data_IF_406250368231
#
_entry.id   IF_406250368231
#
_cell.length_a   1.000
_cell.length_b   1.000
_cell.length_c   1.000
_cell.angle_alpha   90.00
_cell.angle_beta   90.00
_cell.angle_gamma   90.00
#
_symmetry.space_group_name_H-M   'P 1'
#
loop_
_entity.id
_entity.type
_entity.pdbx_description
1 polymer ?
#
# COMPACT_ATOMS: atom_id res chain seq x y z
N UNK A 1 -12.72 5.57 -29.58
CA UNK A 1 -12.43 6.05 -28.09
C UNK A 1 -13.21 6.07 -27.36
N UNK A 2 -13.76 5.21 -26.64
CA UNK A 2 -14.09 5.34 -25.57
C UNK A 2 -14.16 6.31 -24.68
N UNK A 3 -14.96 7.46 -24.25
CA UNK A 3 -14.40 8.26 -23.68
C UNK A 3 -14.89 7.89 -22.20
N UNK A 4 -13.77 7.72 -21.56
CA UNK A 4 -14.18 6.94 -19.75
C UNK A 4 -14.72 8.70 -18.87
N UNK A 5 -15.52 8.32 -18.74
CA UNK A 5 -15.96 9.83 -18.08
C UNK A 5 -15.81 9.38 -16.56
N UNK A 6 -14.93 10.22 -16.06
CA UNK A 6 -14.70 10.32 -14.49
C UNK A 6 -15.94 9.71 -14.27
N UNK A 7 -15.73 9.13 -12.95
CA UNK A 7 -16.31 8.67 -11.77
C UNK A 7 -16.40 9.78 -10.93
N UNK A 8 -17.72 9.55 -10.38
CA UNK A 8 -18.45 10.68 -9.49
C UNK A 8 -17.27 11.03 -8.00
N UNK A 9 -17.01 12.23 -8.34
CA UNK A 9 -15.88 12.63 -7.48
C UNK A 9 -17.15 13.04 -5.76
N UNK A 10 -16.93 12.07 -4.74
CA UNK A 10 -17.61 12.31 -3.51
C UNK A 10 -16.48 13.07 -2.33
N UNK A 11 -16.90 14.58 -2.29
CA UNK A 11 -15.63 14.86 -1.49
C UNK A 11 -15.94 14.56 -0.22
N UNK A 12 -14.93 13.86 0.95
CA UNK A 12 -14.80 13.35 2.17
C UNK A 12 -14.17 14.24 3.22
N UNK A 13 -13.07 14.94 2.34
CA UNK A 13 -12.69 15.53 3.46
C UNK A 13 -12.03 16.78 2.02
N UNK A 14 -11.34 18.43 2.24
CA UNK A 14 -10.76 18.71 0.85
C UNK A 14 -9.60 18.38 0.65
N UNK A 15 -9.08 17.81 1.04
CA UNK A 15 -7.85 16.64 0.95
C UNK A 15 -7.56 15.43 0.11
N UNK A 16 -9.06 15.14 0.36
CA UNK A 16 -9.34 13.13 -0.02
C UNK A 16 -10.23 12.99 -1.02
N UNK A 17 -9.82 12.96 -2.16
CA UNK A 17 -10.65 12.66 -3.23
C UNK A 17 -11.02 10.89 -2.97
N UNK A 18 -12.57 11.11 -3.32
CA UNK A 18 -12.81 9.41 -3.56
C UNK A 18 -13.08 9.06 -5.01
N UNK A 19 -13.00 8.30 -5.61
CA UNK A 19 -13.20 7.94 -7.25
C UNK A 19 -13.85 6.17 -7.04
N UNK A 20 -15.12 6.31 -7.24
CA UNK A 20 -15.62 5.19 -7.26
C UNK A 20 -15.98 4.65 -8.55
N UNK A 21 -15.61 3.34 -9.26
CA UNK A 21 -14.93 2.83 -10.59
C UNK A 21 -15.47 1.17 -10.13
N UNK A 22 -15.85 0.58 -11.41
CA UNK A 22 -16.24 -1.00 -11.36
C UNK A 22 -14.97 -1.49 -10.56
N UNK A 23 -15.59 -2.58 -10.24
CA UNK A 23 -14.06 -3.59 -9.42
C UNK A 23 -13.35 -3.57 -10.37
N UNK A 24 -13.25 -4.26 -11.67
CA UNK A 24 -12.51 -4.25 -12.96
C UNK A 24 -11.74 -3.37 -13.44
N UNK A 25 -12.38 -2.06 -13.20
CA UNK A 25 -11.71 -0.59 -13.28
C UNK A 25 -10.81 -0.05 -12.66
N UNK A 26 -11.02 -0.78 -11.33
CA UNK A 26 -9.84 -0.39 -10.51
C UNK A 26 -8.19 -0.49 -10.01
N UNK A 27 -7.83 -0.95 -11.15
CA UNK A 27 -6.19 -1.46 -11.82
C UNK A 27 -6.08 0.36 -12.66
N UNK A 28 -6.80 -0.23 -13.95
CA UNK A 28 -6.54 1.29 -14.46
C UNK A 28 -6.71 2.71 -14.26
N UNK A 29 -8.01 3.00 -13.21
CA UNK A 29 -8.12 3.74 -12.83
C UNK A 29 -6.50 4.31 -11.65
N UNK A 30 -6.23 3.52 -10.80
CA UNK A 30 -5.11 3.75 -10.00
C UNK A 30 -3.57 3.97 -10.46
N UNK A 31 -4.16 3.10 -11.43
CA UNK A 31 -2.44 3.12 -12.52
C UNK A 31 -2.52 4.40 -13.00
N UNK A 32 -3.61 4.87 -14.36
CA UNK A 32 -3.59 6.64 -14.03
C UNK A 32 -3.03 7.04 -13.61
N UNK A 33 -3.09 7.44 -12.18
CA UNK A 33 -2.55 7.95 -10.70
C UNK A 33 -1.73 8.21 -10.46
N UNK A 34 -0.86 6.87 -10.56
CA UNK A 34 0.33 6.28 -10.45
C UNK A 34 1.51 6.45 -11.45
N UNK A 35 1.07 6.39 -12.87
CA UNK A 35 1.66 6.69 -14.04
C UNK A 35 2.23 8.34 -14.48
N UNK A 36 1.87 8.95 -13.32
CA UNK A 36 2.43 10.37 -12.99
C UNK A 36 3.31 10.35 -12.62
N UNK A 37 3.59 9.90 -11.48
CA UNK A 37 5.09 10.00 -10.92
C UNK A 37 6.16 10.05 -12.07
N UNK A 38 6.76 10.53 -11.99
CA UNK A 38 8.42 10.89 -12.78
C UNK A 38 8.94 9.66 -13.06
N UNK A 39 9.24 9.25 -13.93
CA UNK A 39 10.18 8.48 -14.55
C UNK A 39 11.25 7.89 -13.69
N UNK A 40 12.10 9.00 -13.42
CA UNK A 40 12.62 8.81 -12.18
C UNK A 40 12.77 8.61 -10.72
N UNK A 41 11.12 8.74 -10.31
CA UNK A 41 10.33 9.11 -9.26
C UNK A 41 10.77 8.03 -8.42
N UNK A 42 9.96 7.75 -6.99
CA UNK A 42 9.79 6.96 -6.10
C UNK A 42 8.07 6.43 -5.67
N UNK A 43 8.14 5.32 -5.88
CA UNK A 43 7.11 4.53 -5.56
C UNK A 43 7.21 3.63 -4.37
N UNK A 44 6.38 3.88 -3.69
CA UNK A 44 5.83 3.37 -2.35
C UNK A 44 4.87 2.60 -2.66
N UNK A 45 5.36 1.11 -2.67
CA UNK A 45 4.63 -0.31 -2.94
C UNK A 45 4.06 -0.94 -2.12
N UNK A 46 2.63 -1.76 -1.83
CA UNK A 46 2.12 -2.42 -0.73
C UNK A 46 1.86 -3.88 -1.48
N UNK A 47 2.20 -4.74 -0.66
CA UNK A 47 1.71 -6.08 -1.05
C UNK A 47 0.20 -6.32 -1.24
N UNK A 48 -0.08 -7.82 -1.14
CA UNK A 48 -1.03 -8.37 -0.79
C UNK A 48 -1.93 -8.35 -2.38
N UNK A 49 -3.65 -8.53 -2.10
CA UNK A 49 -4.46 -8.44 -3.65
C UNK A 49 -5.06 -7.34 -3.44
N UNK A 50 -4.84 -6.24 -3.19
CA UNK A 50 -5.48 -4.88 -3.30
C UNK A 50 -4.91 -4.31 -4.38
N UNK A 51 -3.86 -4.35 -4.33
CA UNK A 51 -3.02 -3.51 -5.59
C UNK A 51 -2.32 -3.95 -6.84
N UNK A 52 -2.75 -5.41 -6.77
CA UNK A 52 -2.70 -6.41 -7.58
C UNK A 52 -2.72 -6.30 -9.34
N UNK A 53 -4.83 -5.69 -9.22
CA UNK A 53 -4.71 -5.11 -10.79
C UNK A 53 -4.16 -3.47 -11.15
N UNK A 54 -3.45 -2.47 -10.54
CA UNK A 54 -3.26 -1.74 -10.27
C UNK A 54 -1.44 -2.10 -11.00
N UNK A 55 -0.88 -3.07 -10.71
CA UNK A 55 0.45 -3.16 -10.84
C UNK A 55 0.36 -3.84 -12.46
N UNK A 56 -1.01 -4.78 -12.47
CA UNK A 56 -1.03 -5.39 -14.11
C UNK A 56 -1.08 -4.19 -15.18
N UNK A 57 -1.95 -3.16 -14.42
CA UNK A 57 -2.14 -2.09 -15.33
C UNK A 57 -1.02 -1.57 -15.81
N UNK A 58 0.06 -1.03 -14.54
CA UNK A 58 0.98 -0.36 -15.16
C UNK A 58 1.87 -1.67 -15.80
N UNK A 59 2.06 -2.46 -15.89
CA UNK A 59 2.69 -3.70 -17.07
C UNK A 59 1.82 -3.57 -18.10
N UNK A 60 0.94 -3.39 -18.47
CA UNK A 60 0.06 -2.96 -19.53
C UNK A 60 1.01 -2.03 -20.32
N UNK A 61 0.23 -0.62 -19.69
CA UNK A 61 0.95 0.89 -19.66
C UNK A 61 2.52 0.99 -19.86
N UNK A 62 3.52 -0.12 -19.90
CA UNK A 62 4.75 0.02 -19.77
C UNK A 62 4.82 -0.99 -21.36
N UNK A 63 4.29 -1.79 -21.62
CA UNK A 63 3.76 -2.62 -22.90
C UNK A 63 3.40 -1.02 -23.91
N UNK A 64 2.46 -0.33 -23.47
CA UNK A 64 2.61 1.17 -24.38
C UNK A 64 3.09 2.11 -24.66
N UNK A 65 4.24 2.33 -23.95
CA UNK A 65 5.59 3.23 -23.80
C UNK A 65 5.27 3.72 -22.42
N UNK A 66 5.01 3.56 -21.31
CA UNK A 66 5.32 4.18 -20.22
C UNK A 66 6.83 3.95 -19.56
N UNK A 67 7.25 4.68 -19.41
CA UNK A 67 8.63 4.52 -19.12
C UNK A 67 8.83 4.24 -17.07
N UNK A 68 9.34 2.87 -16.87
CA UNK A 68 9.40 2.70 -15.58
C UNK A 68 11.00 2.36 -14.92
N UNK A 69 11.76 1.77 -15.97
CA UNK A 69 13.13 1.47 -15.62
C UNK A 69 14.19 2.81 -14.62
N UNK A 70 13.49 3.77 -14.25
CA UNK A 70 14.16 4.41 -13.78
C UNK A 70 13.65 4.69 -12.79
N UNK A 71 12.56 4.13 -12.24
CA UNK A 71 11.82 4.32 -11.10
C UNK A 71 12.33 3.68 -9.61
N UNK A 72 12.18 3.85 -8.39
CA UNK A 72 12.71 3.66 -7.30
C UNK A 72 11.93 2.85 -6.67
N UNK A 73 11.68 1.59 -6.04
CA UNK A 73 10.79 1.16 -5.57
C UNK A 73 11.21 1.15 -3.87
N UNK A 74 9.84 1.66 -2.91
CA UNK A 74 10.32 1.21 -1.68
C UNK A 74 9.03 0.65 -1.19
N UNK A 75 8.87 -0.65 -0.66
CA UNK A 75 8.12 -1.62 0.06
C UNK A 75 7.11 -1.22 1.63
N UNK A 76 6.23 -0.85 1.47
CA UNK A 76 5.52 -1.08 3.54
C UNK A 76 6.42 -1.86 4.30
N UNK A 77 6.43 -2.98 4.01
CA UNK A 77 6.43 -3.88 5.12
C UNK A 77 7.47 -5.13 4.35
N UNK A 78 7.78 -5.76 5.71
CA UNK A 78 8.39 -7.24 5.06
C UNK A 78 8.30 -8.15 6.59
N UNK A 79 7.96 -9.45 6.23
CA UNK A 79 8.10 -10.08 7.69
C UNK A 79 9.72 -10.29 8.27
N UNK A 80 9.49 -10.49 9.24
CA UNK A 80 10.94 -10.86 10.41
C UNK A 80 11.02 -12.23 9.81
N UNK A 81 12.71 -12.36 9.52
CA UNK A 81 12.78 -13.95 9.90
C UNK A 81 13.01 -14.49 7.96
N UNK A 82 12.01 -13.96 7.18
CA UNK A 82 12.27 -14.66 6.03
C UNK A 82 13.56 -13.93 5.41
N UNK A 83 14.20 -14.91 4.79
CA UNK A 83 15.40 -14.82 3.84
C UNK A 83 14.55 -14.20 2.41
N UNK A 84 15.42 -12.66 1.99
CA UNK A 84 14.91 -12.38 0.71
C UNK A 84 14.69 -12.67 -0.89
N UNK A 85 15.42 -14.07 -0.82
CA UNK A 85 15.14 -15.17 -1.46
C UNK A 85 13.76 -16.20 -1.40
N UNK A 86 13.47 -16.13 -0.15
CA UNK A 86 12.33 -16.78 0.31
C UNK A 86 10.93 -16.76 -0.45
N UNK A 87 10.42 -17.78 -1.63
CA UNK A 87 9.05 -16.82 -2.43
C UNK A 87 8.04 -16.28 -1.70
N UNK A 88 7.64 -16.69 -0.31
CA UNK A 88 7.07 -16.13 0.05
C UNK A 88 7.03 -14.73 0.97
N UNK A 89 8.29 -14.57 1.04
CA UNK A 89 8.88 -12.77 1.55
C UNK A 89 8.47 -12.20 0.44
N UNK A 90 7.96 -10.31 1.30
CA UNK A 90 7.60 -9.51 0.06
C UNK A 90 8.73 -9.16 -0.44
N UNK A 91 9.68 -9.23 -0.32
CA UNK A 91 11.10 -9.01 -1.35
C UNK A 91 11.24 -10.05 -2.49
N UNK A 92 10.54 -11.09 -2.50
CA UNK A 92 10.45 -11.87 -3.54
C UNK A 92 8.78 -11.28 -4.23
N UNK A 93 8.52 -10.86 -3.75
CA UNK A 93 6.80 -10.29 -4.21
C UNK A 93 7.14 -9.27 -5.03
N UNK A 94 8.36 -8.26 -4.15
CA UNK A 94 8.00 -6.97 -4.92
C UNK A 94 8.91 -7.14 -6.18
N UNK A 95 9.88 -8.11 -6.49
CA UNK A 95 10.74 -8.19 -7.43
C UNK A 95 9.88 -9.08 -8.24
N UNK A 96 9.58 -9.97 -8.21
CA UNK A 96 8.79 -10.76 -9.45
C UNK A 96 7.49 -10.21 -9.70
N UNK A 97 6.19 -9.93 -8.88
CA UNK A 97 5.09 -9.05 -9.86
C UNK A 97 5.15 -7.59 -9.42
N UNK A 98 6.33 -6.92 -9.73
CA UNK A 98 6.56 -5.24 -9.40
C UNK A 98 7.56 -5.39 -10.23
N UNK A 99 8.63 -4.92 -9.75
CA UNK A 99 9.72 -4.71 -10.51
C UNK A 99 10.47 -4.82 -11.79
N UNK A 100 10.78 -7.31 -11.80
CA UNK A 100 10.47 -7.15 -12.88
C UNK A 100 9.86 -7.18 -14.45
N UNK A 101 8.74 -7.62 -13.90
CA UNK A 101 7.83 -7.10 -15.20
C UNK A 101 7.42 -5.52 -15.70
N UNK A 102 7.69 -4.67 -14.20
CA UNK A 102 8.12 -2.88 -14.99
C UNK A 102 9.28 -2.65 -15.76
N UNK A 103 10.43 -3.98 -15.83
CA UNK A 103 11.76 -3.42 -15.61
C UNK A 103 12.96 -2.65 -15.05
N UNK A 104 12.37 -2.59 -13.67
CA UNK A 104 12.99 -2.02 -12.72
C UNK A 104 14.37 -2.79 -12.72
N UNK A 105 15.52 -1.94 -12.12
CA UNK A 105 16.59 -3.19 -11.47
C UNK A 105 16.63 -3.10 -10.40
N UNK A 106 17.32 -4.14 -9.92
CA UNK A 106 16.71 -4.69 -8.75
C UNK A 106 17.66 -3.68 -6.98
N UNK A 107 18.82 -2.65 -8.42
CA UNK A 107 19.41 -1.86 -6.97
C UNK A 107 18.54 -0.84 -6.52
N UNK A 108 17.38 -0.56 -7.70
CA UNK A 108 16.51 0.71 -7.53
C UNK A 108 15.14 -0.05 -6.67
N UNK A 109 15.08 -1.06 -5.92
CA UNK A 109 14.37 -1.59 -4.68
C UNK A 109 15.05 -1.72 -3.64
N UNK A 110 14.29 -1.37 -2.41
CA UNK A 110 14.18 -1.37 -1.42
C UNK A 110 12.98 -1.83 -0.60
N UNK A 111 13.07 -2.98 -0.08
CA UNK A 111 12.23 -3.75 1.12
C UNK A 111 12.66 -3.45 2.12
N UNK A 112 12.21 -3.30 3.76
CA UNK A 112 12.87 -3.06 5.08
C UNK A 112 13.09 -4.64 5.46
N UNK A 113 14.18 -4.66 6.39
CA UNK A 113 15.10 -5.66 6.38
C UNK A 113 15.26 -5.79 8.07
N UNK A 114 15.97 -7.13 8.37
CA UNK A 114 16.25 -6.78 10.11
C UNK A 114 15.24 -7.10 11.27
N UNK A 115 15.21 -6.73 12.57
CA UNK A 115 14.38 -7.40 13.56
C UNK A 115 14.65 -6.32 14.39
N UNK A 116 15.41 -5.22 14.80
CA UNK A 116 16.37 -3.70 15.36
C UNK A 116 15.48 -2.73 14.98
N UNK A 117 15.11 -2.14 16.08
CA UNK A 117 15.16 -0.45 15.83
C UNK A 117 16.05 0.15 14.92
N UNK A 118 17.16 -0.08 15.12
CA UNK A 118 18.48 0.24 14.41
C UNK A 118 17.97 -0.30 12.71
N UNK A 119 17.64 -1.19 12.29
CA UNK A 119 17.11 -1.18 11.29
C UNK A 119 16.23 -0.81 10.93
N UNK A 120 15.14 -0.65 11.47
CA UNK A 120 14.02 0.36 10.85
C UNK A 120 14.08 1.60 11.01
N UNK A 121 15.22 2.39 11.88
CA UNK A 121 16.19 3.51 11.40
C UNK A 121 16.74 3.67 9.90
N UNK A 122 17.67 2.67 9.62
CA UNK A 122 17.97 2.62 8.55
C UNK A 122 17.44 2.67 7.28
N UNK A 123 16.13 1.61 7.50
CA UNK A 123 15.00 2.14 6.07
C UNK A 123 14.57 3.42 6.35
N UNK A 124 14.28 4.20 7.18
CA UNK A 124 14.02 5.73 7.05
C UNK A 124 14.94 6.13 6.83
N UNK A 125 16.13 6.13 6.54
CA UNK A 125 17.54 6.69 6.26
C UNK A 125 17.28 6.57 4.66
N UNK A 126 17.12 5.51 4.21
CA UNK A 126 17.15 5.01 3.13
C UNK A 126 15.98 5.41 2.43
N UNK A 127 14.46 5.48 2.87
CA UNK A 127 13.68 6.80 2.04
C UNK A 127 13.97 8.06 2.19
N UNK A 128 14.56 8.69 2.95
CA UNK A 128 14.95 10.03 2.79
C UNK A 128 16.51 10.15 2.04
N UNK A 129 17.28 9.50 1.86
CA UNK A 129 18.07 9.47 0.50
C UNK A 129 17.77 9.27 -0.71
N UNK A 130 16.36 8.41 -0.84
CA UNK A 130 15.71 8.51 -1.66
C UNK A 130 14.99 9.90 -2.54
N UNK A 131 14.92 10.49 -1.22
CA UNK A 131 14.03 12.02 -1.51
C UNK A 131 13.06 11.98 -1.22
N UNK A 132 12.55 10.67 -0.24
CA UNK A 132 10.80 10.75 0.26
C UNK A 132 9.88 9.95 -0.85
N UNK A 133 9.08 9.27 -0.68
CA UNK A 133 7.76 8.87 -1.86
C UNK A 133 7.11 9.50 -2.34
N UNK A 134 6.88 9.37 -3.71
CA UNK A 134 6.45 10.48 -4.63
C UNK A 134 4.56 9.73 -4.33
N UNK A 135 4.48 8.96 -4.37
CA UNK A 135 3.44 8.19 -4.20
C UNK A 135 3.38 6.95 -3.46
N UNK A 136 2.49 6.83 -2.43
CA UNK A 136 2.68 5.98 -1.93
C UNK A 136 1.22 5.11 -2.03
N UNK A 137 1.14 3.69 -2.68
CA UNK A 137 0.68 2.77 -2.87
C UNK A 137 -0.03 2.05 -1.75
N UNK A 138 -1.19 2.07 -1.08
CA UNK A 138 -1.47 1.34 0.67
C UNK A 138 -2.95 0.59 -0.09
N UNK A 139 -3.25 -0.76 0.80
CA UNK A 139 -4.33 -1.35 1.02
C UNK A 139 -4.78 -0.74 1.76
N UNK A 140 -6.03 -1.32 2.59
CA UNK A 140 -7.01 -1.13 4.01
C UNK A 140 -7.15 -2.38 4.87
N UNK A 141 -7.09 -2.72 5.78
CA UNK A 141 -6.79 -3.80 6.63
C UNK A 141 -9.13 -3.96 6.74
N UNK A 142 -9.34 -5.16 7.16
CA UNK A 142 -10.59 -5.18 7.37
C UNK A 142 -10.67 -4.00 8.76
N UNK A 143 -9.82 -4.22 10.01
CA UNK A 143 -10.00 -3.64 10.97
C UNK A 143 -9.09 -2.06 10.47
N UNK A 144 -9.15 -1.77 9.84
CA UNK A 144 -8.41 -0.17 9.72
C UNK A 144 -6.67 -0.12 9.68
N UNK A 145 -6.07 -1.33 9.69
CA UNK A 145 -4.84 -1.35 9.36
C UNK A 145 -4.28 -0.54 8.11
N UNK A 146 -3.09 -0.52 7.94
CA UNK A 146 -2.22 -0.12 6.61
C UNK A 146 -0.95 -0.13 7.11
N UNK A 147 -0.58 -0.81 6.07
CA UNK A 147 0.77 -2.05 6.25
C UNK A 147 0.85 -2.93 6.95
N UNK A 148 1.50 -2.75 8.25
CA UNK A 148 1.16 -3.71 9.32
C UNK A 148 1.02 -2.37 10.68
N UNK A 149 0.37 -1.66 10.21
CA UNK A 149 0.28 -0.98 11.15
C UNK A 149 -1.43 -1.16 11.98
N UNK A 150 -1.27 -1.88 12.62
CA UNK A 150 -2.62 -2.51 13.27
C UNK A 150 -3.58 -1.58 14.11
N UNK A 151 -4.59 -1.87 14.83
CA UNK A 151 -5.31 -0.93 15.99
C UNK A 151 -4.60 -0.63 17.14
N UNK A 152 -4.32 0.70 17.40
CA UNK A 152 -3.40 0.83 18.55
C UNK A 152 -2.12 1.76 17.73
N UNK A 153 -2.17 1.77 16.21
CA UNK A 153 -0.63 2.52 16.06
C UNK A 153 -1.02 3.70 16.31
N UNK A 154 -0.12 4.53 16.64
CA UNK A 154 -0.03 5.91 16.80
C UNK A 154 -0.04 6.87 15.13
N UNK A 155 0.08 7.89 15.63
CA UNK A 155 0.41 8.95 13.77
C UNK A 155 1.72 9.09 14.13
N UNK A 156 2.31 9.24 15.08
CA UNK A 156 3.95 9.45 14.98
C UNK A 156 5.07 8.44 15.05
N UNK A 157 4.45 6.68 14.86
CA UNK A 157 4.89 6.04 14.59
C UNK A 157 5.79 5.74 13.34
N UNK A 158 6.71 5.52 13.36
CA UNK A 158 7.86 5.32 12.02
C UNK A 158 8.46 3.86 11.87
N UNK A 159 9.24 4.01 10.72
CA UNK A 159 9.52 2.30 10.40
C UNK A 159 9.76 1.71 11.69
N UNK A 160 9.25 0.18 11.72
CA UNK A 160 9.62 -0.54 13.01
C UNK A 160 9.04 -1.82 13.03
N UNK A 161 9.91 -2.64 13.45
CA UNK A 161 9.45 -4.18 14.01
C UNK A 161 7.96 -3.84 15.13
N UNK A 162 7.09 -4.83 14.17
CA UNK A 162 5.81 -4.66 15.10
C UNK A 162 5.02 -6.40 15.26
N UNK A 163 4.44 -6.89 16.41
CA UNK A 163 3.96 -8.52 16.53
C UNK A 163 2.87 -8.03 15.49
N UNK A 164 2.81 -8.88 14.86
CA UNK A 164 1.22 -9.31 13.97
C UNK A 164 0.18 -9.98 14.73
N UNK A 165 -0.85 -9.18 14.70
CA UNK A 165 -2.05 -9.58 15.03
C UNK A 165 -2.54 -11.14 14.34
N UNK A 166 -3.31 -11.84 15.08
CA UNK A 166 -3.80 -13.28 14.96
C UNK A 166 -4.48 -13.40 14.25
N UNK A 167 -5.62 -12.44 13.53
CA UNK A 167 -6.44 -12.56 12.77
C UNK A 167 -5.78 -11.88 11.01
N UNK A 168 -4.55 -11.22 11.60
CA UNK A 168 -3.64 -10.66 10.31
C UNK A 168 -2.96 -11.61 9.96
N UNK A 169 -2.44 -12.36 10.86
CA UNK A 169 -1.12 -13.44 10.39
C UNK A 169 -2.51 -15.26 9.98
N UNK A 170 -4.07 -15.49 10.18
CA UNK A 170 -4.48 -16.17 9.69
C UNK A 170 -5.04 -15.26 8.45
N UNK A 171 -5.02 -14.02 8.19
CA UNK A 171 -5.79 -13.89 6.99
C UNK A 171 -4.45 -13.95 5.89
N UNK A 172 -3.14 -14.03 6.44
CA UNK A 172 -2.31 -14.28 5.66
C UNK A 172 -1.85 -15.70 5.65
N UNK A 173 -2.33 -16.85 6.23
CA UNK A 173 -1.75 -18.11 6.19
C UNK A 173 -1.72 -18.69 4.65
N UNK A 174 -2.62 -18.15 3.68
CA UNK A 174 -2.59 -18.85 2.66
C UNK A 174 -1.68 -18.85 1.78
N UNK A 175 -0.64 -17.55 2.42
CA UNK A 175 0.46 -17.77 1.47
C UNK A 175 1.49 -18.62 1.93
N UNK A 176 1.56 -18.96 3.28
CA UNK A 176 2.20 -20.09 3.28
C UNK A 176 1.62 -21.22 3.51
N UNK A 177 0.22 -21.62 2.70
CA UNK A 177 0.62 -23.02 2.69
C UNK A 177 -1.04 -23.37 3.71
N UNK A 178 -1.70 -22.27 3.71
CA UNK A 178 -2.52 -22.62 4.94
C UNK A 178 -2.74 -22.82 6.69
N UNK A 179 -0.83 -22.70 6.96
CA UNK A 179 -0.29 -23.12 8.09
C UNK A 179 0.23 -22.33 8.65
N UNK A 180 -0.98 -21.79 9.67
CA UNK A 180 -0.35 -20.31 10.54
C UNK A 180 0.92 -20.36 11.25
N UNK A 181 0.96 -21.67 11.72
CA UNK A 181 2.54 -22.09 12.48
C UNK A 181 3.71 -21.34 11.58
N UNK A 182 3.41 -21.77 10.40
CA UNK A 182 4.16 -21.09 9.44
C UNK A 182 4.12 -19.50 9.02
N UNK A 183 3.44 -18.98 9.49
CA UNK A 183 3.37 -17.07 9.14
C UNK A 183 4.26 -16.50 10.38
N UNK A 184 4.84 -15.99 10.05
CA UNK A 184 5.46 -15.14 11.31
C UNK A 184 5.10 -13.92 12.04
N UNK A 185 5.72 -14.19 13.08
CA UNK A 185 5.05 -13.70 14.29
C UNK A 185 5.27 -12.02 14.31
N UNK A 186 6.21 -11.93 13.94
CA UNK A 186 6.59 -9.96 13.55
C UNK A 186 6.81 -9.72 12.32
N UNK A 187 6.68 -8.61 12.01
CA UNK A 187 7.12 -7.52 10.91
C UNK A 187 7.87 -6.60 11.00
N UNK A 188 8.69 -5.68 9.91
CA UNK A 188 8.94 -4.59 10.09
C UNK A 188 8.13 -4.32 9.01
N UNK A 189 7.58 -2.60 9.95
CA UNK A 189 6.65 -2.02 8.31
C UNK A 189 6.95 -0.78 9.00
N UNK A 190 6.88 0.39 7.54
CA UNK A 190 6.77 1.96 7.52
C UNK A 190 5.43 1.93 8.65
N UNK A 191 6.36 3.11 9.49
CA UNK A 191 4.69 3.72 10.38
C UNK A 191 3.91 4.64 10.06
N UNK A 192 2.67 4.78 10.34
CA UNK A 192 1.31 6.35 9.99
C UNK A 192 2.66 7.27 9.68
N UNK A 193 3.58 7.79 10.27
CA UNK A 193 3.79 8.86 10.23
C UNK A 193 5.01 9.06 8.90
N UNK A 194 5.79 7.78 8.69
CA UNK A 194 6.10 7.41 7.44
C UNK A 194 5.41 7.23 6.19
N UNK A 195 4.77 6.83 6.40
CA UNK A 195 3.23 6.53 5.08
C UNK A 195 3.24 8.22 4.86
N UNK A 196 2.46 8.55 5.79
CA UNK A 196 1.79 10.30 5.61
C UNK A 196 3.16 11.34 5.10
N UNK A 197 4.22 10.74 5.23
CA UNK A 197 5.28 11.63 5.20
C UNK A 197 5.18 11.94 3.15
N UNK A 198 4.86 10.48 2.48
CA UNK A 198 4.69 10.57 1.19
C UNK A 198 4.22 11.82 0.57
N UNK A 199 4.56 12.31 -1.01
CA UNK A 199 3.88 13.69 -1.54
C UNK A 199 2.22 13.42 -1.69
N UNK A 200 2.11 12.42 -2.24
CA UNK A 200 0.97 11.53 -2.57
C UNK A 200 0.32 10.36 -2.09
N UNK A 201 -0.59 10.09 -1.39
CA UNK A 201 -1.40 8.67 -1.08
C UNK A 201 -1.98 7.92 -1.88
N UNK A 202 -2.47 6.52 -2.75
CA UNK A 202 -3.30 6.41 -3.28
C UNK A 202 -3.57 4.79 -2.84
N UNK A 203 -4.88 4.88 -1.83
CA UNK A 203 -5.69 4.08 -1.47
C UNK A 203 -6.29 3.30 -2.25
N UNK A 204 -6.63 1.51 -2.62
CA UNK A 204 -6.99 0.67 -3.38
C UNK A 204 -7.76 -0.06 -2.29
N UNK A 205 -9.08 -0.25 -2.64
CA UNK A 205 -9.83 -1.23 -1.91
C UNK A 205 -11.21 -1.57 -2.64
N UNK A 206 -11.41 -2.94 -2.34
CA UNK A 206 -12.53 -3.47 -3.19
C UNK A 206 -13.15 -4.40 -2.26
N UNK A 207 -14.32 -4.58 -2.77
CA UNK A 207 -15.50 -5.39 -2.29
C UNK A 207 -15.86 -5.51 -0.48
N UNK A 208 -17.31 -5.69 -0.35
CA UNK A 208 -17.95 -5.16 0.73
C UNK A 208 -17.55 -5.63 2.51
N UNK A 209 -16.09 -6.47 2.50
CA UNK A 209 -15.37 -6.28 3.38
C UNK A 209 -14.57 -5.77 3.94
N UNK A 210 -14.32 -4.36 2.89
CA UNK A 210 -13.35 -3.50 3.13
C UNK A 210 -14.48 -1.97 3.62
N UNK A 211 -15.75 -1.85 3.34
CA UNK A 211 -16.75 -0.87 3.83
C UNK A 211 -16.89 -0.41 5.43
N UNK A 212 -17.12 -1.49 5.87
CA UNK A 212 -16.83 -0.41 7.43
C UNK A 212 -15.44 -0.08 7.58
N UNK A 213 -14.39 -0.55 7.71
CA UNK A 213 -12.87 -0.02 7.75
C UNK A 213 -12.74 1.19 6.70
N UNK A 214 -12.70 1.27 5.54
CA UNK A 214 -13.22 2.50 4.89
C UNK A 214 -14.03 3.61 5.01
N UNK A 215 -14.90 3.65 4.99
CA UNK A 215 -15.90 4.10 5.77
C UNK A 215 -15.17 5.17 7.06
N UNK A 216 -14.96 3.98 7.96
CA UNK A 216 -14.39 4.99 9.73
C UNK A 216 -13.19 5.88 9.31
N UNK A 217 -12.41 5.36 8.10
CA UNK A 217 -11.15 5.96 7.84
C UNK A 217 -11.35 7.16 7.19
N UNK A 218 -12.81 7.28 6.58
CA UNK A 218 -12.75 8.22 5.73
C UNK A 218 -13.56 9.07 6.36
N UNK A 219 -14.82 8.85 7.76
CA UNK A 219 -15.86 9.80 7.32
C UNK A 219 -16.17 9.94 9.54
N UNK A 220 -14.78 8.41 9.88
CA UNK A 220 -14.97 8.57 11.24
C UNK A 220 -13.87 9.39 12.21
N UNK A 221 -14.34 9.61 13.60
CA UNK A 221 -13.09 10.11 13.97
C UNK A 221 -11.11 9.48 13.58
N UNK A 222 -10.50 10.61 13.99
CA UNK A 222 -9.04 10.50 13.45
C UNK A 222 -8.42 9.90 14.49
N UNK A 223 -8.23 8.63 14.47
CA UNK A 223 -8.06 7.40 15.88
C UNK A 223 -6.93 6.46 15.41
N UNK A 224 -6.29 6.21 16.35
CA UNK A 224 -5.63 4.84 16.24
C UNK A 224 -5.96 3.52 16.16
N UNK A 225 -7.21 3.84 16.94
CA UNK A 225 -7.99 2.55 16.84
C UNK A 225 -8.50 2.25 15.31
N UNK A 226 -8.61 2.99 14.65
CA UNK A 226 -8.26 2.62 12.78
C UNK A 226 -7.22 3.39 12.30
N UNK A 227 -5.99 2.96 12.36
CA UNK A 227 -5.14 3.56 12.22
C UNK A 227 -5.04 4.69 10.25
N UNK A 228 -5.79 3.96 9.48
CA UNK A 228 -6.27 4.14 8.10
C UNK A 228 -6.87 5.55 8.39
N UNK A 229 -7.79 5.74 9.31
CA UNK A 229 -8.27 7.22 9.70
C UNK A 229 -7.10 8.63 9.83
N UNK A 230 -6.03 8.08 10.08
CA UNK A 230 -4.91 9.49 9.99
C UNK A 230 -4.81 9.48 8.79
N UNK A 231 -5.02 9.05 7.66
CA UNK A 231 -4.87 9.19 5.87
C UNK A 231 -5.90 11.05 6.06
N UNK A 232 -7.35 11.12 6.85
CA UNK A 232 -7.43 12.14 6.99
C UNK A 232 -7.04 13.86 7.19
N UNK A 233 -5.68 13.47 7.42
CA UNK A 233 -4.95 14.18 7.90
C UNK A 233 -3.70 14.92 6.13
N UNK A 234 -3.11 14.25 5.71
CA UNK A 234 -2.69 14.14 4.54
C UNK A 234 -3.15 14.82 3.75
N UNK A 235 -2.35 15.65 3.05
CA UNK A 235 -2.47 16.46 1.88
C UNK A 235 -3.38 16.67 0.76
N UNK A 236 -2.74 14.96 0.24
CA UNK A 236 -2.93 14.68 -0.91
C UNK A 236 -3.33 13.01 -0.90
N UNK A 237 -4.69 12.58 -0.50
CA UNK A 237 -5.11 11.34 -0.57
C UNK A 237 -6.00 11.13 -1.88
N UNK A 238 -5.69 9.90 -2.51
CA UNK A 238 -6.53 9.34 -3.40
C UNK A 238 -7.29 8.11 -3.51
N UNK A 239 -8.80 8.09 -2.72
CA UNK A 239 -9.05 6.95 -2.87
C UNK A 239 -9.65 6.24 -3.83
N UNK A 240 -9.48 4.78 -4.24
CA UNK A 240 -9.84 4.40 -5.77
C UNK A 240 -10.53 2.83 -5.29
N UNK A 241 -12.20 2.91 -5.48
CA UNK A 241 -12.74 1.89 -4.49
C UNK A 241 -13.82 1.31 -5.67
N UNK A 242 -14.15 0.16 -5.33
CA UNK A 242 -15.92 -0.10 -6.08
C UNK A 242 -17.29 0.35 -4.96
N UNK A 243 -18.17 0.15 -5.57
CA UNK A 243 -19.39 0.61 -5.11
C UNK A 243 -19.55 -0.83 -3.59
N UNK A 244 -19.00 -1.41 -3.69
CA UNK A 244 -19.12 -2.33 -2.64
C UNK A 244 -18.25 -2.43 -1.24
N UNK A 245 -16.85 -2.01 -1.72
CA UNK A 245 -16.08 -1.11 -0.63
C UNK A 245 -16.66 0.35 0.07
N UNK A 246 -17.21 0.82 -1.04
CA UNK A 246 -17.94 2.35 -0.65
C UNK A 246 -19.42 2.33 -0.23
N UNK A 247 -20.04 0.89 0.07
CA UNK A 247 -21.49 1.13 0.40
C UNK A 247 -21.70 1.84 2.12
N UNK A 248 -22.55 2.01 2.08
CA UNK A 248 -23.24 2.28 3.72
C UNK A 248 -24.04 1.06 3.94
N UNK A 249 -23.32 0.48 5.44
CA UNK A 249 -24.16 -0.49 6.04
C UNK A 249 -25.72 0.01 6.32
N UNK A 250 -26.90 -1.03 5.61
CA UNK A 250 -28.44 -0.73 5.85
C UNK A 250 -28.26 -0.82 7.09
#
# INVERSE_FOLDING_TARGET
MSVIVPPALVPVSPTTRVISCAADEIGEVAAAIVATVPSDGVLGVATGSSPLALYAALIRRRAEGLRTEGLRLLALDEYVGLAASDPRSYAAYVRSVIAEPLGIPAHNVRVPSGSTAADGAAYERAIAEAGGVDVQIVGIGRNGHIGFNEPGSDAETRTRVVELDESTRRANAEHFGGDLSLVPTHAMTQGVATILSARRIVLVAAGSTKAAALRAALTGPVTADNPASFLQRHPDVTVVADPDALREDR
#
